data_IF_211887718399
#
_entry.id   IF_211887718399
#
_cell.length_a   1.000
_cell.length_b   1.000
_cell.length_c   1.000
_cell.angle_alpha   90.00
_cell.angle_beta   90.00
_cell.angle_gamma   90.00
#
_symmetry.space_group_name_H-M   'P 1'
#
loop_
_entity.id
_entity.type
_entity.pdbx_description
1 polymer ?
#
# COMPACT_ATOMS: atom_id res chain seq x y z
N UNK A 1 9.57 -47.00 -2.34
CA UNK A 1 9.00 -46.26 -3.64
C UNK A 1 7.56 -46.76 -3.95
N UNK A 2 6.47 -46.99 -2.93
CA UNK A 2 5.40 -47.44 -2.73
C UNK A 2 4.35 -46.70 -3.53
N UNK A 3 3.87 -46.90 -4.37
CA UNK A 3 2.46 -46.88 -5.18
C UNK A 3 1.69 -47.38 -4.69
N UNK A 4 0.45 -46.99 -4.00
CA UNK A 4 -0.45 -47.45 -3.44
C UNK A 4 -1.17 -48.40 -4.39
N UNK A 5 -1.28 -47.89 -5.62
CA UNK A 5 -1.75 -48.24 -6.70
C UNK A 5 -1.00 -48.33 -7.73
N UNK A 6 -0.46 -49.22 -8.37
CA UNK A 6 0.55 -49.65 -9.28
C UNK A 6 -0.16 -50.00 -10.51
N UNK A 7 0.06 -49.25 -11.28
CA UNK A 7 1.17 -48.14 -11.68
C UNK A 7 1.26 -46.38 -11.18
N UNK A 8 2.64 -46.38 -10.89
CA UNK A 8 3.43 -44.80 -10.66
C UNK A 8 2.59 -44.22 -11.61
N UNK A 9 2.02 -42.85 -11.74
CA UNK A 9 1.93 -42.09 -12.33
C UNK A 9 3.39 -42.06 -13.02
N UNK A 10 3.01 -41.27 -14.40
CA UNK A 10 4.17 -41.52 -15.69
C UNK A 10 3.80 -39.85 -15.71
N UNK A 11 5.69 -39.21 -16.04
CA UNK A 11 6.29 -37.82 -15.94
C UNK A 11 5.06 -37.11 -17.05
N UNK A 12 4.55 -37.69 -17.99
CA UNK A 12 3.70 -36.47 -18.84
C UNK A 12 2.53 -36.34 -17.64
N UNK A 13 1.76 -36.82 -17.06
CA UNK A 13 0.63 -37.22 -16.37
C UNK A 13 0.93 -35.92 -15.31
N UNK A 14 2.07 -36.33 -14.71
CA UNK A 14 2.64 -35.09 -13.34
C UNK A 14 2.59 -33.91 -14.08
N UNK A 15 3.32 -33.88 -15.32
CA UNK A 15 3.27 -32.42 -16.01
C UNK A 15 2.20 -31.88 -16.22
N UNK A 16 1.01 -32.74 -16.51
CA UNK A 16 -0.77 -32.48 -17.13
C UNK A 16 -1.36 -31.94 -15.25
N UNK A 17 -0.57 -32.37 -14.12
CA UNK A 17 -0.95 -32.23 -13.24
C UNK A 17 -0.96 -30.56 -12.57
N UNK A 18 1.02 -30.29 -12.99
CA UNK A 18 1.23 -29.28 -13.07
C UNK A 18 0.74 -27.65 -13.53
N UNK A 19 0.74 -28.10 -15.00
CA UNK A 19 -0.17 -27.17 -15.92
C UNK A 19 -1.63 -27.04 -15.49
N UNK A 20 -2.42 -27.78 -14.59
CA UNK A 20 -4.05 -28.04 -13.80
C UNK A 20 -4.77 -28.46 -15.12
N UNK A 21 -3.85 -29.36 -15.73
CA UNK A 21 -4.42 -30.21 -17.24
C UNK A 21 -4.99 -31.45 -16.95
N UNK A 22 -5.31 -31.83 -15.81
CA UNK A 22 -5.27 -33.38 -14.84
C UNK A 22 -6.59 -33.67 -15.01
N UNK A 23 -7.22 -34.97 -15.36
CA UNK A 23 -8.62 -34.86 -15.27
C UNK A 23 -8.46 -35.49 -13.49
N UNK A 24 -10.47 -35.81 -13.61
CA UNK A 24 -10.34 -36.12 -11.94
C UNK A 24 -9.69 -37.68 -11.87
N UNK A 25 -9.45 -38.75 -12.27
CA UNK A 25 -8.92 -39.83 -11.96
C UNK A 25 -7.64 -39.96 -11.35
N UNK A 26 -6.41 -38.69 -12.12
CA UNK A 26 -5.43 -38.37 -11.58
C UNK A 26 -5.46 -38.02 -10.36
N UNK A 27 -6.27 -37.00 -10.16
CA UNK A 27 -6.54 -36.39 -9.05
C UNK A 27 -6.58 -37.34 -7.42
N UNK A 28 -7.98 -37.99 -7.77
CA UNK A 28 -7.88 -39.41 -6.92
C UNK A 28 -7.02 -39.80 -6.90
N UNK A 29 -5.99 -40.20 -7.44
CA UNK A 29 -5.05 -41.42 -7.04
C UNK A 29 -3.66 -40.09 -6.62
N UNK A 30 -3.73 -38.97 -6.83
CA UNK A 30 -2.84 -38.38 -5.71
C UNK A 30 -3.06 -38.24 -4.75
N UNK A 31 -4.45 -37.99 -4.48
CA UNK A 31 -5.13 -38.14 -3.27
C UNK A 31 -4.69 -39.30 -2.09
N UNK A 32 -4.86 -40.43 -2.69
CA UNK A 32 -4.56 -41.79 -1.84
C UNK A 32 -3.13 -42.36 -2.16
N UNK A 33 -2.43 -41.45 -3.07
CA UNK A 33 -1.17 -41.84 -2.87
C UNK A 33 0.20 -41.12 -2.59
N UNK A 34 0.67 -41.25 -1.16
CA UNK A 34 1.67 -40.16 -0.76
C UNK A 34 2.96 -40.74 -2.00
N UNK A 35 3.38 -41.53 -2.60
CA UNK A 35 4.81 -41.90 -3.17
C UNK A 35 4.27 -40.93 -4.29
N UNK A 36 3.28 -40.86 -5.29
CA UNK A 36 2.91 -39.97 -6.36
C UNK A 36 3.01 -38.98 -6.02
N UNK A 37 2.23 -38.48 -4.63
CA UNK A 37 2.68 -37.00 -4.22
C UNK A 37 3.76 -36.34 -3.86
N UNK A 38 4.35 -37.10 -3.70
CA UNK A 38 5.69 -36.80 -2.68
C UNK A 38 6.71 -36.68 -4.55
N UNK A 39 6.48 -37.23 -5.36
CA UNK A 39 7.19 -36.86 -7.05
C UNK A 39 6.39 -35.73 -7.31
N UNK A 40 5.24 -35.93 -7.27
CA UNK A 40 4.35 -34.36 -7.19
C UNK A 40 5.23 -32.85 -6.82
N UNK A 41 5.55 -32.93 -5.74
CA UNK A 41 5.78 -32.03 -4.91
C UNK A 41 7.38 -31.57 -5.35
N UNK A 42 8.02 -32.77 -5.28
CA UNK A 42 9.36 -32.45 -5.92
C UNK A 42 9.37 -32.04 -7.77
N UNK A 43 8.65 -32.45 -8.16
CA UNK A 43 8.34 -32.14 -9.44
C UNK A 43 8.35 -30.09 -9.49
N UNK A 44 7.24 -29.68 -8.77
CA UNK A 44 6.71 -28.10 -8.30
C UNK A 44 7.67 -27.95 -7.91
N UNK A 45 8.64 -28.19 -7.36
CA UNK A 45 10.32 -27.53 -6.23
C UNK A 45 11.22 -27.41 -7.57
N UNK A 46 10.86 -28.50 -8.47
CA UNK A 46 12.13 -28.39 -9.56
C UNK A 46 11.42 -27.00 -10.31
N UNK A 47 10.23 -26.87 -11.19
CA UNK A 47 9.50 -26.06 -11.82
C UNK A 47 10.06 -24.69 -11.17
N UNK A 48 9.87 -24.45 -10.07
CA UNK A 48 10.07 -23.26 -8.90
C UNK A 48 11.60 -22.64 -9.28
N UNK A 49 12.16 -23.71 -8.99
CA UNK A 49 13.38 -22.84 -9.11
C UNK A 49 13.91 -22.62 -10.93
N UNK A 50 13.28 -23.44 -12.19
CA UNK A 50 14.00 -23.29 -12.98
C UNK A 50 13.33 -21.78 -13.12
N UNK A 51 11.85 -21.73 -12.89
CA UNK A 51 11.21 -20.30 -13.25
C UNK A 51 11.69 -18.97 -12.87
N UNK A 52 12.53 -19.31 -11.17
CA UNK A 52 12.98 -18.00 -10.49
C UNK A 52 13.82 -18.12 -11.37
N UNK A 53 14.97 -18.88 -11.72
CA UNK A 53 16.18 -18.49 -12.32
C UNK A 53 16.17 -17.93 -13.94
N UNK A 54 14.90 -18.76 -14.43
CA UNK A 54 15.14 -17.86 -15.73
C UNK A 54 13.50 -16.48 -15.72
N UNK A 55 13.26 -16.66 -15.06
CA UNK A 55 12.84 -15.06 -14.39
C UNK A 55 13.42 -14.11 -14.55
N UNK A 56 13.31 -13.17 -15.70
CA UNK A 56 14.36 -12.05 -16.00
C UNK A 56 15.50 -12.15 -16.11
N UNK A 57 15.80 -13.86 -16.28
CA UNK A 57 17.42 -13.78 -16.81
C UNK A 57 18.82 -12.89 -17.45
N UNK A 58 17.41 -12.50 -18.58
CA UNK A 58 18.01 -11.47 -19.78
C UNK A 58 17.28 -9.87 -19.64
N UNK A 59 17.02 -9.80 -18.50
CA UNK A 59 16.57 -8.74 -18.15
C UNK A 59 17.00 -7.34 -17.32
N UNK A 60 17.17 -6.10 -17.86
CA UNK A 60 17.70 -5.45 -16.69
C UNK A 60 16.46 -5.16 -15.25
N UNK A 61 17.63 -4.87 -14.00
CA UNK A 61 16.94 -4.38 -12.67
C UNK A 61 16.17 -3.69 -12.76
N UNK A 62 15.12 -3.61 -12.24
CA UNK A 62 14.07 -2.61 -12.01
C UNK A 62 14.60 -1.44 -11.61
N UNK A 63 15.34 -1.57 -11.19
CA UNK A 63 16.25 -0.34 -10.48
C UNK A 63 17.25 0.72 -11.84
N UNK A 64 17.14 -0.20 -12.82
CA UNK A 64 17.92 0.59 -14.00
C UNK A 64 16.62 0.71 -15.18
N UNK A 65 15.87 0.19 -14.65
CA UNK A 65 14.52 0.97 -15.44
C UNK A 65 13.95 1.86 -14.93
N UNK A 66 13.85 2.32 -13.35
CA UNK A 66 13.38 3.49 -13.46
C UNK A 66 14.52 4.60 -13.11
N UNK A 67 15.44 4.40 -13.07
CA UNK A 67 16.89 5.43 -13.24
C UNK A 67 17.06 5.55 -14.54
N UNK A 68 16.47 4.98 -15.69
CA UNK A 68 17.04 5.37 -17.51
C UNK A 68 15.22 6.02 -17.19
N UNK A 69 14.31 6.02 -16.89
CA UNK A 69 13.12 6.54 -16.92
C UNK A 69 13.60 8.38 -16.53
N UNK A 70 13.92 8.14 -15.49
CA UNK A 70 14.38 9.43 -14.56
C UNK A 70 15.91 10.20 -16.07
N UNK A 71 16.12 9.71 -16.29
CA UNK A 71 17.33 9.94 -17.38
C UNK A 71 18.95 10.06 -16.93
N UNK A 72 18.66 9.61 -16.14
CA UNK A 72 19.89 9.36 -14.66
C UNK A 72 20.89 8.39 -14.68
N UNK A 73 20.73 7.45 -16.13
CA UNK A 73 21.56 6.52 -16.57
C UNK A 73 22.58 7.27 -17.66
N UNK A 74 23.83 7.00 -17.31
CA UNK A 74 25.11 7.16 -18.68
C UNK A 74 24.82 6.92 -20.14
N UNK A 75 25.21 7.39 -21.04
CA UNK A 75 24.89 6.75 -22.41
C UNK A 75 24.69 5.71 -23.01
N UNK A 76 25.72 5.07 -22.65
CA UNK A 76 25.83 3.51 -23.13
C UNK A 76 25.10 2.49 -22.34
N UNK A 77 24.75 2.96 -21.24
CA UNK A 77 23.69 2.15 -20.40
C UNK A 77 22.52 2.73 -20.40
N UNK A 78 22.16 3.70 -21.06
CA UNK A 78 20.58 4.40 -21.76
C UNK A 78 20.41 3.61 -23.33
N UNK A 79 21.51 3.48 -24.15
CA UNK A 79 21.83 2.73 -25.00
C UNK A 79 20.83 0.99 -24.89
N UNK A 80 22.11 0.96 -24.07
CA UNK A 80 21.63 -0.89 -23.90
C UNK A 80 20.07 -1.15 -23.36
N UNK A 81 20.14 -0.58 -22.20
CA UNK A 81 18.53 -0.45 -21.76
C UNK A 81 17.33 -0.09 -22.83
N UNK A 82 17.38 0.54 -24.18
CA UNK A 82 16.51 1.54 -25.01
C UNK A 82 16.53 0.09 -25.92
N UNK A 83 17.76 -0.49 -26.22
CA UNK A 83 18.05 -1.64 -27.10
C UNK A 83 17.25 -2.98 -26.18
N UNK A 84 17.07 -3.26 -25.27
CA UNK A 84 16.12 -4.30 -24.55
C UNK A 84 15.01 -3.68 -24.24
N UNK A 85 14.87 -2.85 -24.50
CA UNK A 85 13.13 -2.23 -24.33
C UNK A 85 12.51 -2.41 -25.71
N UNK A 86 13.23 -2.43 -27.12
CA UNK A 86 12.71 -2.64 -27.89
C UNK A 86 12.52 -4.19 -28.73
N UNK A 87 12.69 -4.85 -27.55
CA UNK A 87 12.65 -7.05 -27.85
C UNK A 87 12.18 -7.33 -26.86
N UNK A 88 11.87 -6.64 -25.83
CA UNK A 88 11.04 -7.39 -24.30
C UNK A 88 9.83 -6.65 -23.50
N UNK A 89 8.65 -7.32 -24.12
CA UNK A 89 7.40 -7.09 -24.16
C UNK A 89 7.30 -6.58 -22.38
N UNK A 90 8.04 -7.75 -21.51
CA UNK A 90 7.42 -7.86 -19.97
C UNK A 90 8.34 -6.38 -19.63
N UNK A 91 9.31 -5.68 -20.20
CA UNK A 91 10.44 -4.55 -19.15
C UNK A 91 9.23 -3.45 -19.81
N UNK A 92 8.72 -2.97 -21.21
CA UNK A 92 8.19 -2.29 -21.68
C UNK A 92 6.56 -1.96 -20.82
N UNK A 93 5.94 -3.24 -20.85
CA UNK A 93 5.12 -3.08 -19.64
C UNK A 93 5.47 -2.61 -18.37
N UNK A 94 6.31 -3.01 -17.56
CA UNK A 94 7.08 -2.28 -16.40
C UNK A 94 7.51 -0.79 -16.69
N UNK A 95 7.81 -0.47 -17.37
CA UNK A 95 8.28 1.20 -18.19
C UNK A 95 7.23 1.58 -17.64
N UNK A 96 6.13 1.37 -18.79
CA UNK A 96 4.54 2.08 -18.69
C UNK A 96 3.83 2.27 -17.41
N UNK A 97 4.01 1.19 -17.00
CA UNK A 97 3.05 1.58 -15.11
C UNK A 97 3.87 2.45 -14.66
N UNK A 98 5.21 2.03 -14.32
CA UNK A 98 6.01 3.01 -13.60
C UNK A 98 5.57 4.60 -14.68
N UNK A 99 5.53 4.84 -15.50
CA UNK A 99 5.28 6.17 -16.27
C UNK A 99 3.99 6.15 -15.72
N UNK A 100 2.80 5.76 -15.72
CA UNK A 100 1.51 6.30 -15.56
C UNK A 100 1.45 6.25 -13.94
N UNK A 101 2.52 5.35 -12.90
CA UNK A 101 1.97 6.02 -11.40
C UNK A 101 2.57 7.44 -11.37
N UNK A 102 3.90 7.71 -11.82
CA UNK A 102 4.36 8.82 -12.01
C UNK A 102 3.30 10.07 -12.22
N UNK A 103 2.78 9.94 -13.59
CA UNK A 103 1.83 10.71 -14.37
C UNK A 103 0.60 11.11 -13.07
N UNK A 104 0.15 10.20 -12.51
CA UNK A 104 -0.89 10.15 -11.58
C UNK A 104 -0.36 10.92 -10.20
N UNK A 105 1.15 10.89 -9.49
CA UNK A 105 1.92 11.72 -8.56
C UNK A 105 1.69 12.70 -8.85
N UNK A 106 2.05 13.50 -10.17
CA UNK A 106 2.45 14.34 -10.87
C UNK A 106 1.24 15.57 -10.83
N UNK A 107 -0.05 14.65 -10.91
CA UNK A 107 -1.61 15.22 -11.69
C UNK A 107 -1.58 16.39 -9.92
N UNK A 108 -1.86 17.42 -10.51
CA UNK A 108 -2.28 18.30 -8.78
C UNK A 108 -3.50 17.51 -8.33
N UNK A 109 -3.95 17.28 -7.21
CA UNK A 109 -5.16 16.56 -6.60
C UNK A 109 -6.27 17.54 -7.20
N UNK A 110 -7.22 16.87 -7.43
CA UNK A 110 -8.68 17.94 -8.13
C UNK A 110 -8.60 18.32 -6.80
N UNK A 111 -8.57 19.56 -7.05
CA UNK A 111 -9.33 20.62 -5.70
C UNK A 111 -10.60 20.05 -5.72
N UNK A 112 -11.02 19.15 -4.90
CA UNK A 112 -12.72 18.43 -4.45
C UNK A 112 -13.03 20.38 -4.06
N UNK A 113 -14.00 20.67 -4.71
CA UNK A 113 -14.94 21.73 -4.30
C UNK A 113 -15.35 21.97 -3.67
N UNK A 114 -15.15 22.76 -2.11
CA UNK A 114 -16.44 22.45 -0.50
C UNK A 114 -17.31 22.47 -1.42
N UNK A 115 -18.31 20.52 -1.18
CA UNK A 115 -19.86 20.84 -1.24
C UNK A 115 -20.06 21.28 0.37
N UNK A 116 -21.27 21.70 0.30
CA UNK A 116 -21.92 21.94 1.84
C UNK A 116 -21.92 20.37 2.24
N UNK A 117 -21.60 20.16 4.04
CA UNK A 117 -22.01 18.50 4.03
C UNK A 117 -23.25 17.94 3.94
N UNK A 118 -23.32 16.82 3.85
CA UNK A 118 -24.95 15.84 4.26
C UNK A 118 -24.80 15.81 5.94
N UNK A 119 -25.76 16.38 6.29
CA UNK A 119 -26.31 17.00 8.02
C UNK A 119 -26.32 15.24 8.23
N UNK A 120 -25.50 14.48 8.81
CA UNK A 120 -25.98 13.41 9.62
C UNK A 120 -26.46 13.37 10.86
N UNK A 121 -27.51 12.22 11.36
CA UNK A 121 -28.12 12.10 12.66
C UNK A 121 -27.35 12.53 13.81
N UNK A 122 -27.60 13.45 14.82
CA UNK A 122 -27.25 13.69 15.87
C UNK A 122 -26.86 12.52 16.97
N UNK A 123 -26.94 11.24 16.94
CA UNK A 123 -26.34 9.85 17.92
C UNK A 123 -25.40 9.33 17.37
N UNK A 124 -24.28 10.26 17.28
CA UNK A 124 -22.88 9.55 17.11
C UNK A 124 -22.15 9.96 18.52
N UNK A 125 -21.85 8.92 18.95
CA UNK A 125 -20.80 9.15 20.14
C UNK A 125 -19.42 9.83 19.62
N UNK A 126 -19.47 10.60 20.29
CA UNK A 126 -18.28 12.44 19.92
C UNK A 126 -17.49 11.69 21.44
N UNK A 127 -16.44 11.20 20.74
CA UNK A 127 -15.12 11.29 22.15
C UNK A 127 -14.33 12.28 21.48
N UNK A 128 -13.82 13.24 22.73
CA UNK A 128 -12.78 14.10 22.39
C UNK A 128 -11.27 13.88 22.24
N UNK A 129 -10.15 13.61 20.97
CA UNK A 129 -9.14 13.52 21.27
C UNK A 129 -8.53 14.52 21.85
N UNK A 130 -7.42 14.20 23.08
CA UNK A 130 -6.51 15.04 23.71
C UNK A 130 -5.00 15.06 23.20
N UNK A 131 -4.72 15.95 22.37
CA UNK A 131 -3.34 15.91 22.16
C UNK A 131 -2.36 15.81 23.24
N UNK A 132 -1.17 14.83 23.31
CA UNK A 132 -0.78 14.61 24.40
C UNK A 132 0.94 15.91 24.08
N UNK A 133 1.69 16.38 25.25
CA UNK A 133 2.40 16.95 25.03
C UNK A 133 3.26 16.50 24.21
N UNK A 134 4.00 17.34 23.51
CA UNK A 134 5.28 16.29 22.43
C UNK A 134 6.68 16.32 23.23
N UNK A 135 6.66 15.29 24.29
CA UNK A 135 8.42 14.63 24.23
C UNK A 135 9.13 15.08 23.19
N UNK A 136 10.10 15.62 23.47
CA UNK A 136 11.38 15.86 22.55
C UNK A 136 12.01 14.14 23.25
N UNK A 137 12.06 13.44 22.17
CA UNK A 137 12.34 12.17 22.61
C UNK A 137 13.75 12.54 21.42
N UNK A 138 14.58 12.09 21.99
CA UNK A 138 16.44 11.84 21.30
C UNK A 138 16.33 11.61 19.93
N UNK A 139 15.92 12.81 19.28
CA UNK A 139 16.00 12.29 17.19
C UNK A 139 17.25 11.33 17.19
N UNK A 140 17.01 10.33 16.67
CA UNK A 140 18.07 9.56 15.88
C UNK A 140 17.30 9.92 14.30
N UNK A 141 17.78 10.75 13.61
CA UNK A 141 17.89 11.64 12.23
C UNK A 141 16.38 12.28 11.59
N UNK A 142 16.77 13.74 11.88
CA UNK A 142 15.70 14.49 11.06
C UNK A 142 15.36 15.21 12.03
N UNK A 143 15.44 16.86 11.53
CA UNK A 143 15.68 17.92 12.50
C UNK A 143 14.04 18.37 12.53
N UNK A 144 12.86 17.62 12.85
CA UNK A 144 11.58 18.26 12.81
C UNK A 144 10.78 17.98 14.29
N UNK A 145 9.61 18.72 14.21
CA UNK A 145 8.59 18.78 15.83
C UNK A 145 8.55 17.05 16.28
N UNK A 146 8.62 16.44 15.99
CA UNK A 146 8.26 14.95 15.88
C UNK A 146 7.24 14.71 15.29
N UNK A 147 6.02 13.55 15.41
CA UNK A 147 5.31 13.15 15.48
C UNK A 147 3.91 13.78 16.33
N UNK A 148 3.46 14.18 16.16
CA UNK A 148 1.98 14.89 16.81
C UNK A 148 1.00 13.51 17.38
N UNK A 149 1.03 13.09 18.85
CA UNK A 149 0.19 12.30 19.40
C UNK A 149 -1.19 12.67 19.91
N UNK A 150 -2.11 12.03 19.82
CA UNK A 150 -3.22 12.29 20.27
C UNK A 150 -3.50 11.15 20.75
N UNK A 151 -5.06 10.82 22.19
CA UNK A 151 -5.50 9.80 22.38
C UNK A 151 -7.03 9.75 22.81
N UNK A 152 -7.81 9.59 23.03
CA UNK A 152 -9.10 9.17 22.65
C UNK A 152 -9.85 7.36 22.95
N UNK A 153 -9.87 7.60 24.32
CA UNK A 153 -11.16 6.58 24.58
C UNK A 153 -10.60 4.91 23.92
N UNK A 154 -9.51 4.51 24.56
CA UNK A 154 -8.74 3.62 23.57
C UNK A 154 -8.43 3.36 22.48
N UNK A 155 -7.91 4.65 22.15
CA UNK A 155 -7.54 5.19 20.17
C UNK A 155 -6.54 5.96 20.28
N UNK A 156 -5.01 5.58 19.99
CA UNK A 156 -4.04 6.74 19.78
C UNK A 156 -3.88 7.07 18.50
N UNK A 157 -3.79 8.34 18.12
CA UNK A 157 -3.95 8.97 16.78
C UNK A 157 -2.29 9.54 16.99
N UNK A 158 -1.39 9.21 15.78
CA UNK A 158 -0.29 9.18 15.26
C UNK A 158 -0.28 10.39 14.38
N UNK A 159 0.29 11.61 14.28
CA UNK A 159 0.25 12.58 12.83
C UNK A 159 1.08 13.12 12.69
N UNK A 160 1.78 12.85 11.71
CA UNK A 160 2.82 13.57 10.67
C UNK A 160 2.80 14.79 9.64
N UNK A 161 3.39 15.90 9.99
CA UNK A 161 3.00 16.91 9.37
C UNK A 161 4.36 17.11 8.22
N UNK A 162 4.57 17.23 7.48
CA UNK A 162 5.32 18.01 6.70
C UNK A 162 5.14 18.02 5.62
N UNK A 163 5.99 19.71 5.26
CA UNK A 163 5.81 20.67 4.26
C UNK A 163 5.99 20.11 2.75
N UNK A 164 4.79 21.05 2.11
CA UNK A 164 4.60 20.51 0.74
C UNK A 164 4.92 21.73 -0.49
N UNK A 165 4.11 21.77 -1.37
CA UNK A 165 4.27 22.81 -1.78
C UNK A 165 4.02 24.12 -1.39
N UNK A 166 4.14 25.05 -2.30
CA UNK A 166 4.43 26.68 -1.11
C UNK A 166 2.92 26.84 -0.59
N UNK A 167 2.65 27.10 0.63
CA UNK A 167 1.63 27.31 1.37
C UNK A 167 0.99 25.77 1.44
N UNK A 168 0.94 24.84 1.78
CA UNK A 168 0.72 23.56 1.46
C UNK A 168 1.61 22.51 2.39
N UNK A 169 1.18 21.77 2.96
CA UNK A 169 1.37 20.38 3.90
C UNK A 169 1.03 19.15 3.26
N UNK A 170 1.50 18.36 3.62
CA UNK A 170 0.99 16.89 3.58
C UNK A 170 0.86 16.23 5.27
N UNK A 171 -0.40 15.74 5.53
CA UNK A 171 -1.02 15.27 6.85
C UNK A 171 -0.81 13.65 6.43
N UNK A 172 0.23 13.11 7.09
CA UNK A 172 -0.11 11.41 7.54
C UNK A 172 -0.28 10.96 8.74
N UNK A 173 -1.44 10.23 8.54
CA UNK A 173 -1.62 10.12 10.24
C UNK A 173 -1.64 8.51 10.09
N UNK A 174 -1.83 7.85 11.44
CA UNK A 174 -1.87 6.14 11.87
C UNK A 174 -2.87 6.17 13.12
N UNK A 175 -3.89 5.75 12.99
CA UNK A 175 -4.83 5.74 14.35
C UNK A 175 -4.70 3.87 14.66
N UNK A 176 -4.45 3.59 15.84
CA UNK A 176 -3.92 2.12 16.65
C UNK A 176 -5.02 2.44 17.97
N UNK A 177 -6.03 1.52 17.67
CA UNK A 177 -7.26 1.40 18.96
C UNK A 177 -7.27 -0.16 19.09
N UNK A 178 -7.76 -0.08 20.20
CA UNK A 178 -8.11 -1.61 20.97
C UNK A 178 -8.88 -2.51 20.01
N UNK A 179 -9.62 -1.93 19.14
CA UNK A 179 -10.45 -2.15 18.18
C UNK A 179 -10.25 -1.99 16.92
N UNK A 180 -9.09 -2.45 16.41
CA UNK A 180 -8.82 -1.92 14.96
C UNK A 180 -9.53 -2.04 13.73
N UNK A 181 -10.09 -3.38 14.11
CA UNK A 181 -11.10 -3.78 13.18
C UNK A 181 -12.43 -3.02 12.54
N UNK A 182 -12.58 -2.44 13.78
CA UNK A 182 -14.11 -1.75 14.39
C UNK A 182 -13.53 -0.10 13.88
N UNK A 183 -12.71 0.51 13.03
CA UNK A 183 -12.12 1.90 12.10
C UNK A 183 -11.62 1.29 10.91
N UNK A 184 -11.53 0.16 10.67
CA UNK A 184 -10.72 -0.15 9.56
C UNK A 184 -12.15 0.83 8.14
N UNK A 185 -11.52 1.50 7.47
CA UNK A 185 -12.28 2.31 6.21
C UNK A 185 -13.19 3.23 7.04
N UNK A 186 -12.85 3.78 8.20
CA UNK A 186 -12.88 4.88 8.86
C UNK A 186 -13.08 6.49 8.03
N UNK A 187 -13.82 7.25 7.86
CA UNK A 187 -13.64 8.22 6.74
C UNK A 187 -13.25 9.02 8.01
N UNK A 188 -12.00 10.04 7.39
CA UNK A 188 -11.34 11.13 8.14
C UNK A 188 -11.67 12.15 7.72
N UNK A 189 -11.88 13.48 7.90
CA UNK A 189 -12.45 14.73 7.44
C UNK A 189 -11.57 15.40 8.49
N UNK A 190 -10.91 16.87 7.37
CA UNK A 190 -10.19 17.66 7.95
C UNK A 190 -10.70 19.03 7.58
N UNK A 191 -10.99 19.68 8.60
CA UNK A 191 -11.64 21.08 8.72
C UNK A 191 -10.88 22.34 8.85
N UNK A 192 -10.76 23.16 8.70
CA UNK A 192 -10.64 24.53 8.62
C UNK A 192 -11.44 25.32 8.72
N UNK A 193 -11.46 26.46 9.88
CA UNK A 193 -12.90 27.24 10.29
C UNK A 193 -14.33 26.74 10.25
N UNK A 194 -14.35 25.63 9.96
CA UNK A 194 -15.20 24.64 10.39
C UNK A 194 -15.78 24.52 8.59
N UNK A 195 -15.29 24.53 7.65
CA UNK A 195 -15.15 24.01 6.31
C UNK A 195 -14.33 22.96 6.18
N UNK A 196 -15.16 21.56 5.42
CA UNK A 196 -14.24 20.74 5.19
C UNK A 196 -13.25 21.28 3.39
N UNK A 197 -12.02 20.72 4.19
CA UNK A 197 -10.94 20.92 3.42
C UNK A 197 -10.42 19.43 2.56
N UNK A 198 -10.47 18.45 3.80
CA UNK A 198 -10.08 17.38 3.03
C UNK A 198 -10.60 16.24 3.56
N UNK A 199 -10.71 15.15 2.81
CA UNK A 199 -11.35 14.06 3.31
C UNK A 199 -9.99 12.73 2.87
N UNK A 200 -10.17 11.29 3.86
CA UNK A 200 -9.46 10.44 3.79
C UNK A 200 -10.14 9.06 4.22
N UNK A 201 -9.55 7.93 3.79
CA UNK A 201 -10.38 6.72 4.30
C UNK A 201 -8.87 6.37 5.36
N UNK A 202 -9.36 5.55 6.45
CA UNK A 202 -8.35 4.52 7.26
C UNK A 202 -8.24 3.71 7.23
N UNK A 203 -6.91 2.86 6.25
CA UNK A 203 -6.75 1.47 5.49
C UNK A 203 -7.03 0.41 6.81
N UNK A 204 -6.71 -0.39 6.50
CA UNK A 204 -6.91 -1.96 7.29
C UNK A 204 -5.52 -2.11 7.91
N UNK A 205 -4.35 -1.30 7.74
CA UNK A 205 -3.91 -0.35 8.92
C UNK A 205 -3.81 0.50 9.70
N UNK A 206 -4.94 1.02 9.93
CA UNK A 206 -4.71 1.91 10.70
C UNK A 206 -4.28 3.11 9.93
N UNK A 207 -3.78 3.72 8.33
CA UNK A 207 -3.30 4.43 8.18
C UNK A 207 -4.31 5.63 7.54
N UNK A 208 -3.56 6.42 7.38
CA UNK A 208 -4.53 7.41 6.30
C UNK A 208 -3.56 9.10 5.84
N UNK A 209 -3.73 9.00 4.93
CA UNK A 209 -2.99 10.29 4.61
C UNK A 209 -3.75 11.49 3.43
N UNK A 210 -3.47 12.51 3.49
CA UNK A 210 -4.54 13.66 2.68
C UNK A 210 -3.09 14.69 2.48
N UNK A 211 -3.32 14.57 0.88
CA UNK A 211 -2.24 15.49 -0.02
C UNK A 211 -2.56 17.12 0.28
N UNK A 212 -1.42 17.79 0.41
CA UNK A 212 -1.95 19.36 -0.49
C UNK A 212 -3.04 20.45 0.40
N UNK A 213 -2.90 19.85 1.62
CA UNK A 213 -3.69 20.91 2.52
C UNK A 213 -2.88 22.21 2.99
N UNK A 214 -3.71 23.45 3.03
CA UNK A 214 -3.39 24.84 3.44
C UNK A 214 -2.98 24.43 4.66
N UNK A 215 -2.07 25.40 4.58
CA UNK A 215 -1.55 25.50 6.15
C UNK A 215 -2.25 26.33 6.85
N UNK A 216 -2.54 25.50 8.38
CA UNK A 216 -3.11 26.80 9.17
C UNK A 216 -3.86 26.15 10.35
N UNK A 217 -4.64 26.17 11.14
CA UNK A 217 -5.31 25.55 12.35
C UNK A 217 -6.51 24.74 11.75
N UNK A 218 -6.33 23.43 12.33
CA UNK A 218 -7.14 22.40 11.58
C UNK A 218 -8.22 21.64 12.52
N UNK A 219 -9.09 21.17 12.14
CA UNK A 219 -9.68 20.16 13.32
C UNK A 219 -9.75 18.92 12.30
N UNK A 220 -9.46 17.64 12.77
CA UNK A 220 -9.40 16.10 12.24
C UNK A 220 -10.47 15.68 13.02
N UNK A 221 -10.99 14.95 11.98
CA UNK A 221 -12.23 14.23 12.77
C UNK A 221 -12.28 12.78 12.04
N UNK A 222 -12.55 11.68 12.88
CA UNK A 222 -12.30 10.36 12.16
C UNK A 222 -13.62 9.42 12.74
N UNK A 223 -14.62 9.42 12.03
CA UNK A 223 -15.51 8.71 11.94
C UNK A 223 -15.79 7.24 11.49
N UNK A 224 -15.93 6.55 12.60
CA UNK A 224 -16.16 4.70 12.03
C UNK A 224 -17.30 4.30 11.53
N UNK A 225 -17.54 3.45 11.06
CA UNK A 225 -18.01 3.06 9.91
C UNK A 225 -19.77 2.73 11.10
N UNK A 226 -19.52 2.11 12.52
CA UNK A 226 -20.22 2.07 13.62
C UNK A 226 -21.00 3.54 13.93
N UNK A 227 -20.08 4.38 13.23
CA UNK A 227 -20.94 5.89 13.89
C UNK A 227 -20.09 6.62 15.10
N UNK A 228 -19.16 5.73 15.47
CA UNK A 228 -18.21 6.59 16.45
C UNK A 228 -17.50 7.43 16.18
N UNK A 229 -16.97 8.68 16.43
CA UNK A 229 -16.46 9.62 15.93
C UNK A 229 -15.44 10.22 17.35
N UNK A 230 -14.07 10.25 16.61
CA UNK A 230 -12.97 11.02 17.55
C UNK A 230 -12.98 12.21 17.20
N UNK A 231 -12.50 13.11 17.13
CA UNK A 231 -12.35 14.74 17.37
C UNK A 231 -10.78 15.55 17.68
N UNK A 232 -9.99 15.61 17.06
CA UNK A 232 -9.31 16.29 17.46
C UNK A 232 -9.08 17.82 16.93
N UNK A 233 -9.01 18.89 17.72
CA UNK A 233 -9.25 19.93 17.30
C UNK A 233 -7.92 20.95 17.58
N UNK A 234 -7.68 22.11 16.78
CA UNK A 234 -6.74 22.89 17.15
C UNK A 234 -5.24 22.49 16.70
N UNK A 235 -5.43 21.41 15.48
CA UNK A 235 -4.11 21.01 15.02
C UNK A 235 -3.17 22.07 13.67
N UNK A 236 -2.18 22.62 14.83
CA UNK A 236 -1.66 23.56 14.18
C UNK A 236 -0.82 22.76 12.49
N UNK A 237 -0.93 23.05 11.66
CA UNK A 237 -0.68 22.67 10.28
C UNK A 237 0.46 23.88 9.72
N UNK A 238 1.45 23.81 10.33
CA UNK A 238 2.76 24.73 9.71
C UNK A 238 2.98 24.15 8.35
N UNK A 239 3.40 25.53 7.51
CA UNK A 239 4.35 25.04 6.17
C UNK A 239 5.56 25.48 7.07
N UNK A 240 6.82 24.90 6.85
CA UNK A 240 7.98 25.13 6.91
C UNK A 240 8.30 26.17 5.84
N UNK A 241 8.34 27.57 6.20
CA UNK A 241 8.79 28.42 5.36
C UNK A 241 10.33 28.57 5.24
#
# INVERSE_FOLDING_TARGET
MDCYAPPPLSDDQISSVLDGLAGPELLTHLAACAGCTARLASARTLERRVAARLYRWDCPPPDRLAEHQRGRLGPEQSHAITAHLAVCVRCSRELADLRALLAAADSPPEVLRPTPAPRLPAAAQRHSARQLPRQPGAALRGAGDGPIMAEADGATIFLDIQPGSPGQVLLQGQLVADDQAGWAGALVELRQAGLLVATAFVDDLGSFWCPALPAGISELWITSVGGRRITLAGLDMRSAD
#
